data_IF_997600814703
#
_entry.id   IF_997600814703
#
_cell.length_a   1.000
_cell.length_b   1.000
_cell.length_c   1.000
_cell.angle_alpha   90.00
_cell.angle_beta   90.00
_cell.angle_gamma   90.00
#
_symmetry.space_group_name_H-M   'P 1'
#
loop_
_entity.id
_entity.type
_entity.pdbx_description
1 polymer ?
#
# COMPACT_ATOMS: atom_id res chain seq x y z
N UNK A 1 -20.27 -16.52 27.42
CA UNK A 1 -19.71 -15.07 26.92
C UNK A 1 -18.65 -15.73 25.79
N UNK A 2 -19.15 -16.06 24.86
CA UNK A 2 -18.41 -16.80 23.67
C UNK A 2 -18.32 -15.59 22.47
N UNK A 3 -17.32 -14.63 22.42
CA UNK A 3 -17.49 -14.00 21.47
C UNK A 3 -16.71 -14.97 20.06
N UNK A 4 -18.14 -14.70 19.55
CA UNK A 4 -17.94 -14.41 17.87
C UNK A 4 -16.63 -13.91 17.31
N UNK A 5 -15.69 -15.09 17.19
CA UNK A 5 -14.22 -14.23 16.44
C UNK A 5 -14.21 -14.60 14.81
N UNK A 6 -15.57 -15.18 14.07
CA UNK A 6 -15.26 -15.29 12.92
C UNK A 6 -16.24 -14.42 12.23
N UNK A 7 -16.31 -13.52 12.45
CA UNK A 7 -17.40 -11.95 11.46
C UNK A 7 -16.45 -11.31 11.26
N UNK A 8 -15.27 -11.29 11.49
CA UNK A 8 -14.26 -10.28 10.88
C UNK A 8 -13.50 -9.71 9.35
N UNK A 9 -13.96 -11.05 8.73
CA UNK A 9 -13.38 -10.89 7.39
C UNK A 9 -13.93 -10.01 6.37
N UNK A 10 -15.11 -10.53 6.49
CA UNK A 10 -16.23 -9.83 5.67
C UNK A 10 -16.75 -8.08 5.38
N UNK A 11 -16.57 -7.85 7.22
CA UNK A 11 -17.19 -6.69 7.32
C UNK A 11 -16.06 -5.56 6.81
N UNK A 12 -15.27 -5.81 6.26
CA UNK A 12 -13.96 -4.94 6.40
C UNK A 12 -14.00 -5.01 4.67
N UNK A 13 -14.35 -6.23 3.71
CA UNK A 13 -14.78 -5.68 2.28
C UNK A 13 -16.06 -5.43 2.16
N UNK A 14 -16.62 -5.07 2.80
CA UNK A 14 -18.15 -4.25 2.31
C UNK A 14 -18.12 -2.73 2.10
N UNK A 15 -17.09 -2.18 3.28
CA UNK A 15 -17.21 -0.78 2.85
C UNK A 15 -15.17 -0.13 2.61
N UNK A 16 -14.09 -0.95 2.32
CA UNK A 16 -13.15 0.09 1.76
C UNK A 16 -12.84 -0.06 0.04
N UNK A 17 -12.81 1.14 0.35
CA UNK A 17 -12.93 1.86 -1.09
C UNK A 17 -11.67 1.99 -1.71
N UNK A 18 -11.71 2.14 -2.99
CA UNK A 18 -9.92 2.34 -3.56
C UNK A 18 -9.24 3.35 -2.79
N UNK A 19 -9.94 4.10 -2.16
CA UNK A 19 -8.65 5.15 -1.50
C UNK A 19 -8.12 4.36 -0.30
N UNK A 20 -8.89 4.06 0.43
CA UNK A 20 -8.57 2.98 1.38
C UNK A 20 -7.23 2.20 1.07
N UNK A 21 -7.76 1.50 0.36
CA UNK A 21 -6.96 0.63 -0.26
C UNK A 21 -5.41 0.93 -0.43
N UNK A 22 -5.23 2.21 -1.13
CA UNK A 22 -4.34 2.55 -1.68
C UNK A 22 -3.38 2.94 -0.98
N UNK A 23 -4.26 3.77 -0.06
CA UNK A 23 -3.79 4.38 1.70
C UNK A 23 -2.54 3.01 2.46
N UNK A 24 -3.14 2.14 2.46
CA UNK A 24 -3.00 0.63 3.14
C UNK A 24 -1.70 0.06 2.59
N UNK A 25 -2.06 0.00 1.30
CA UNK A 25 -0.96 -0.93 0.22
C UNK A 25 0.23 0.11 0.32
N UNK A 26 0.50 1.91 0.60
CA UNK A 26 1.57 2.21 -0.40
C UNK A 26 2.42 2.67 0.79
N UNK A 27 2.24 2.45 2.40
CA UNK A 27 3.38 2.18 3.15
C UNK A 27 3.96 0.60 3.15
N UNK A 28 2.99 -0.15 2.66
CA UNK A 28 3.53 -1.14 2.88
C UNK A 28 4.55 -2.09 1.59
N UNK A 29 4.18 -1.25 0.82
CA UNK A 29 4.89 -1.07 -0.70
C UNK A 29 6.47 -0.95 -0.39
N UNK A 30 6.12 0.72 0.39
CA UNK A 30 7.52 0.95 0.73
C UNK A 30 7.82 0.07 1.42
N UNK A 31 7.80 -0.66 3.07
CA UNK A 31 8.52 -1.19 3.91
C UNK A 31 8.66 -2.42 2.95
N UNK A 32 8.47 -3.27 2.41
CA UNK A 32 8.13 -4.21 1.35
C UNK A 32 10.03 -3.54 0.53
N UNK A 33 9.70 -2.83 -0.40
CA UNK A 33 11.07 -2.51 -0.97
C UNK A 33 11.99 -1.85 -0.61
N UNK A 34 12.08 -1.16 0.37
CA UNK A 34 12.81 -0.97 1.38
C UNK A 34 13.55 -2.19 1.89
N UNK A 35 12.73 -3.06 2.47
CA UNK A 35 13.43 -4.29 3.18
C UNK A 35 14.26 -5.24 2.12
N UNK A 36 13.85 -5.28 0.88
CA UNK A 36 14.69 -5.65 -0.28
C UNK A 36 15.50 -5.35 -0.22
N UNK A 37 15.50 -3.74 -0.29
CA UNK A 37 16.95 -3.08 -1.29
C UNK A 37 17.52 -3.00 -0.03
N UNK A 38 17.31 -2.68 1.38
CA UNK A 38 18.30 -3.25 2.04
C UNK A 38 18.91 -4.31 2.28
N UNK A 39 18.38 -5.02 1.80
CA UNK A 39 19.09 -6.55 1.76
C UNK A 39 19.52 -7.00 0.53
N UNK A 40 19.55 -6.10 -0.67
CA UNK A 40 20.12 -5.95 -2.07
C UNK A 40 21.22 -5.74 -2.12
N UNK A 41 21.59 -3.94 -1.42
CA UNK A 41 22.19 -2.90 -1.50
C UNK A 41 22.84 -2.90 0.09
N UNK A 42 23.89 -2.03 -0.07
CA UNK A 42 25.03 -1.47 1.28
C UNK A 42 24.74 -0.26 1.50
N UNK A 43 23.21 0.59 0.87
CA UNK A 43 23.44 2.10 1.24
C UNK A 43 22.09 2.81 1.52
N UNK A 44 21.75 3.23 2.40
CA UNK A 44 20.29 3.76 2.64
C UNK A 44 19.76 4.34 1.50
N UNK A 45 20.77 5.57 0.54
CA UNK A 45 19.36 5.65 -0.71
C UNK A 45 19.08 4.64 -1.63
N UNK A 46 20.16 3.64 -1.43
CA UNK A 46 19.62 2.45 -2.97
C UNK A 46 18.36 1.71 -2.44
N UNK A 47 17.98 1.47 -0.81
CA UNK A 47 16.91 0.84 -0.38
C UNK A 47 16.32 1.84 -0.05
N UNK A 48 16.25 3.14 -0.17
CA UNK A 48 15.20 4.53 -0.21
C UNK A 48 14.38 4.35 -1.53
N UNK A 49 15.49 4.59 -2.63
CA UNK A 49 15.13 4.80 -3.88
C UNK A 49 14.40 3.28 -4.57
N UNK A 50 14.59 1.81 -3.86
CA UNK A 50 13.66 0.59 -4.22
C UNK A 50 12.31 0.89 -3.65
N UNK A 51 12.10 1.35 -2.26
CA UNK A 51 11.29 1.90 -1.85
C UNK A 51 9.87 2.72 -2.71
N UNK A 52 10.69 4.08 -2.70
CA UNK A 52 9.99 4.89 -3.53
C UNK A 52 9.58 4.78 -5.05
N UNK A 53 10.55 3.59 -5.97
CA UNK A 53 9.80 2.78 -6.64
C UNK A 53 8.90 2.21 -7.10
N UNK A 54 8.78 1.10 -5.90
CA UNK A 54 7.71 0.29 -5.72
C UNK A 54 6.28 0.79 -5.29
N UNK A 55 6.39 2.63 -5.13
CA UNK A 55 5.29 2.97 -5.36
C UNK A 55 4.67 3.75 -6.12
N UNK A 56 5.53 3.76 -7.17
CA UNK A 56 5.47 4.80 -8.73
C UNK A 56 3.68 4.06 -8.80
N UNK A 57 4.10 2.48 -9.09
CA UNK A 57 2.38 2.32 -9.63
C UNK A 57 0.93 2.71 -9.24
N UNK A 58 1.13 2.67 -8.00
CA UNK A 58 -0.40 3.39 -7.14
C UNK A 58 -0.25 4.49 -7.50
N UNK A 59 0.58 5.57 -7.57
CA UNK A 59 0.70 7.02 -7.94
C UNK A 59 0.02 7.07 -9.35
N UNK A 60 0.62 6.29 -10.04
CA UNK A 60 0.25 6.41 -11.82
C UNK A 60 -1.51 5.94 -11.61
N UNK A 61 -1.77 4.82 -11.31
CA UNK A 61 -3.18 4.53 -10.92
C UNK A 61 -3.61 5.82 -10.42
N UNK A 62 -4.02 6.28 -9.67
CA UNK A 62 -4.40 7.30 -8.96
C UNK A 62 -4.55 9.15 -9.57
N UNK A 63 -3.02 9.26 -10.69
CA UNK A 63 -2.90 10.07 -11.17
C UNK A 63 -3.92 10.25 -12.56
N UNK A 64 -3.71 9.30 -13.23
CA UNK A 64 -4.28 8.98 -14.81
C UNK A 64 -4.81 8.11 -14.94
N UNK A 65 -5.00 6.89 -14.43
CA UNK A 65 -6.61 6.04 -14.50
C UNK A 65 -7.61 6.10 -13.63
N UNK A 66 -7.57 6.93 -12.22
CA UNK A 66 -8.89 6.94 -11.82
C UNK A 66 -8.03 8.44 -10.59
N UNK A 67 -8.32 9.57 -11.42
CA UNK A 67 -7.89 11.00 -10.93
C UNK A 67 -9.10 10.92 -9.91
N UNK A 68 -8.49 12.00 -9.10
CA UNK A 68 -9.68 12.25 -7.89
C UNK A 68 -10.86 13.20 -8.86
N UNK A 69 -12.31 12.67 -8.66
CA UNK A 69 -13.16 13.48 -9.14
C UNK A 69 -12.94 15.04 -8.52
N UNK A 70 -13.18 16.28 -9.22
CA UNK A 70 -13.63 16.97 -8.40
C UNK A 70 -15.32 16.97 -7.95
N UNK A 71 -15.52 17.51 -6.47
CA UNK A 71 -16.70 16.82 -5.31
C UNK A 71 -17.39 18.21 -5.33
#
# INVERSE_FOLDING_TARGET
MTRTLEERPTAFSEGLSRADLILVCMPLLFLGGYGVGALAFEGWPAATATASTACVPLMLEGLFVNPPEDG
#
